data_IF_681003597275
#
_entry.id   IF_681003597275
#
_cell.length_a   1.000
_cell.length_b   1.000
_cell.length_c   1.000
_cell.angle_alpha   90.00
_cell.angle_beta   90.00
_cell.angle_gamma   90.00
#
_symmetry.space_group_name_H-M   'P 1'
#
loop_
_entity.id
_entity.type
_entity.pdbx_description
1 polymer ?
#
# COMPACT_ATOMS: atom_id res chain seq x y z
N UNK A 1 22.93 -16.37 34.12
CA UNK A 1 21.53 -16.53 33.90
C UNK A 1 21.40 -15.54 32.70
N UNK A 2 21.60 -16.16 31.24
CA UNK A 2 21.10 -15.80 30.72
C UNK A 2 19.60 -14.75 30.01
N UNK A 3 19.22 -14.03 30.53
CA UNK A 3 17.95 -13.37 30.51
C UNK A 3 17.74 -13.42 29.01
N UNK A 4 16.62 -15.18 28.71
CA UNK A 4 16.05 -15.07 27.39
C UNK A 4 15.39 -13.27 27.06
N UNK A 5 16.27 -12.96 25.99
CA UNK A 5 15.71 -12.11 25.41
C UNK A 5 14.12 -11.97 24.42
N UNK A 6 13.34 -11.52 25.08
CA UNK A 6 12.16 -11.72 24.48
C UNK A 6 12.10 -11.41 23.14
N UNK A 7 11.89 -11.81 21.68
CA UNK A 7 12.14 -11.19 20.37
C UNK A 7 10.94 -9.95 20.08
N UNK A 8 9.80 -10.24 21.19
CA UNK A 8 8.26 -9.60 20.66
C UNK A 8 8.43 -8.10 21.01
N UNK A 9 8.19 -7.23 20.16
CA UNK A 9 8.40 -6.18 20.81
C UNK A 9 7.61 -5.44 21.21
N UNK A 10 6.40 -5.40 21.56
CA UNK A 10 4.91 -5.20 21.67
C UNK A 10 5.41 -4.95 23.86
N UNK A 11 5.69 -6.57 23.74
CA UNK A 11 6.64 -6.63 25.19
C UNK A 11 7.71 -6.00 25.61
N UNK A 12 8.44 -6.09 24.89
CA UNK A 12 9.44 -5.04 25.35
C UNK A 12 9.23 -3.78 25.58
N UNK A 13 7.87 -2.71 24.82
CA UNK A 13 7.67 -1.81 24.68
C UNK A 13 6.66 -1.02 25.83
N UNK A 14 5.84 -2.11 25.95
CA UNK A 14 4.79 -2.39 26.87
C UNK A 14 5.28 -2.56 28.55
N UNK A 15 5.97 -3.80 28.67
CA UNK A 15 6.51 -4.51 30.15
C UNK A 15 8.27 -3.74 29.82
N UNK A 16 8.98 -4.73 29.22
CA UNK A 16 10.74 -4.58 29.57
C UNK A 16 10.94 -3.05 29.69
N UNK A 17 10.14 -2.16 29.04
CA UNK A 17 10.34 -0.95 29.33
C UNK A 17 10.18 0.11 30.03
N UNK A 18 9.11 -0.44 31.08
CA UNK A 18 8.66 -0.10 33.00
C UNK A 18 9.27 -0.88 33.86
N UNK A 19 9.96 -1.98 33.62
CA UNK A 19 10.79 -2.76 34.46
C UNK A 19 11.62 -1.63 35.38
N UNK A 20 12.31 -0.53 34.90
CA UNK A 20 13.35 0.81 35.23
C UNK A 20 12.40 1.08 36.29
N UNK A 21 10.75 1.18 36.67
CA UNK A 21 10.31 1.96 37.29
C UNK A 21 11.01 1.06 39.12
N UNK A 22 11.19 0.36 39.07
CA UNK A 22 11.97 -0.32 40.32
C UNK A 22 13.46 -0.08 40.73
N UNK A 23 13.85 0.84 39.54
CA UNK A 23 15.34 0.89 40.04
C UNK A 23 15.41 2.61 40.13
N UNK A 24 17.01 2.44 39.94
CA UNK A 24 17.52 4.25 40.33
C UNK A 24 17.36 4.70 39.22
N UNK A 25 17.91 6.01 39.13
CA UNK A 25 17.01 7.30 37.58
C UNK A 25 18.27 6.46 36.92
N UNK A 26 19.49 6.64 36.99
CA UNK A 26 20.31 6.33 36.41
C UNK A 26 20.98 5.01 35.61
N UNK A 27 20.33 4.07 36.26
CA UNK A 27 19.98 2.45 35.51
C UNK A 27 18.43 2.43 34.83
N UNK A 28 17.53 3.32 35.46
CA UNK A 28 16.16 3.76 34.86
C UNK A 28 16.26 4.12 32.82
N UNK A 29 17.46 5.22 32.73
CA UNK A 29 18.05 5.93 31.39
C UNK A 29 18.08 5.44 31.20
N UNK A 30 19.59 4.30 31.77
CA UNK A 30 20.59 3.28 30.29
C UNK A 30 19.58 2.23 29.97
N UNK A 31 18.64 1.63 31.25
CA UNK A 31 17.22 0.40 30.34
C UNK A 31 16.36 0.99 29.22
N UNK A 32 15.85 2.45 29.79
CA UNK A 32 15.17 3.00 28.15
C UNK A 32 15.93 3.10 27.08
N UNK A 33 17.00 3.80 27.42
CA UNK A 33 18.21 3.85 26.35
C UNK A 33 17.86 2.37 25.26
N UNK A 34 18.40 1.35 26.47
CA UNK A 34 18.62 0.38 25.67
C UNK A 34 17.34 -0.63 24.98
N UNK A 35 16.30 -0.11 25.56
CA UNK A 35 14.96 -0.49 24.71
C UNK A 35 14.94 -0.10 23.75
N UNK A 36 14.54 1.10 23.89
CA UNK A 36 14.36 2.27 22.57
C UNK A 36 15.86 1.82 21.29
N UNK A 37 16.69 1.46 21.62
CA UNK A 37 17.66 1.01 20.77
C UNK A 37 17.05 -0.02 20.09
N UNK A 38 16.86 -0.84 21.06
CA UNK A 38 16.69 -2.20 20.68
C UNK A 38 14.66 -2.45 19.47
N UNK A 39 14.08 -1.33 20.02
CA UNK A 39 13.03 -1.26 19.21
C UNK A 39 13.62 -0.42 17.55
N UNK A 40 14.50 0.59 17.75
CA UNK A 40 14.70 1.34 16.20
C UNK A 40 15.66 -0.12 15.41
N UNK A 41 16.60 -0.70 16.09
CA UNK A 41 17.46 -1.47 15.71
C UNK A 41 16.88 -2.90 15.23
N UNK A 42 15.22 -3.16 15.50
CA UNK A 42 14.59 -4.41 15.11
C UNK A 42 14.42 -4.56 13.80
N UNK A 43 14.93 -5.56 13.00
CA UNK A 43 14.65 -5.93 11.54
C UNK A 43 12.96 -6.24 11.50
N UNK A 44 12.70 -6.18 10.70
CA UNK A 44 11.53 -6.91 9.98
C UNK A 44 11.45 -8.16 9.54
N UNK A 45 10.64 -9.03 10.17
CA UNK A 45 10.46 -10.82 9.75
C UNK A 45 9.26 -10.81 9.31
N UNK A 46 9.41 -10.98 7.96
CA UNK A 46 7.69 -11.53 7.45
C UNK A 46 7.57 -12.53 8.27
N UNK A 47 6.45 -12.68 8.95
CA UNK A 47 5.78 -13.61 9.70
C UNK A 47 4.44 -14.48 8.46
N UNK A 48 4.65 -15.65 8.17
CA UNK A 48 4.57 -16.42 6.90
C UNK A 48 3.03 -16.98 6.68
N UNK A 49 2.17 -16.82 7.87
CA UNK A 49 1.31 -17.93 7.89
C UNK A 49 -0.17 -17.26 8.26
N UNK A 50 -0.19 -16.64 8.76
CA UNK A 50 -1.74 -16.17 9.76
C UNK A 50 -2.75 -15.09 8.47
N UNK A 51 -1.74 -14.47 7.84
CA UNK A 51 -2.25 -12.66 7.10
C UNK A 51 -2.55 -13.79 5.39
N UNK A 52 -1.68 -14.71 4.94
CA UNK A 52 -1.74 -14.90 3.49
C UNK A 52 -3.25 -15.85 3.40
N UNK A 53 -3.89 -16.49 4.16
CA UNK A 53 -5.07 -17.39 4.32
C UNK A 53 -6.38 -16.27 4.53
N UNK A 54 -6.48 -15.15 4.76
CA UNK A 54 -6.96 -14.36 4.53
C UNK A 54 -7.74 -13.80 3.20
N UNK A 55 -6.35 -13.97 2.48
CA UNK A 55 -7.07 -13.32 0.76
C UNK A 55 -7.74 -14.69 0.44
N UNK A 56 -7.81 -15.66 0.43
CA UNK A 56 -8.15 -16.75 -0.21
C UNK A 56 -9.63 -17.19 0.60
N UNK A 57 -10.44 -16.08 1.55
CA UNK A 57 -11.42 -16.27 1.84
C UNK A 57 -12.46 -15.81 1.06
N UNK A 58 -13.41 -16.22 0.21
CA UNK A 58 -14.19 -15.91 -0.79
C UNK A 58 -14.86 -14.18 0.12
N UNK A 59 -14.90 -13.38 -1.10
CA UNK A 59 -15.18 -12.07 -0.91
C UNK A 59 -14.40 -10.82 -0.25
N UNK A 60 -13.04 -11.24 0.22
CA UNK A 60 -11.93 -10.80 0.13
C UNK A 60 -11.01 -10.17 -0.91
N UNK A 61 -10.79 -9.03 -0.54
CA UNK A 61 -9.92 -7.95 -1.87
C UNK A 61 -8.93 -7.27 -0.81
N UNK A 62 -7.52 -7.70 -1.63
CA UNK A 62 -6.34 -7.14 -1.20
C UNK A 62 -5.69 -6.11 -1.82
N UNK A 63 -5.24 -5.29 -1.18
CA UNK A 63 -4.33 -3.99 -2.01
C UNK A 63 -3.41 -3.85 -0.63
N UNK A 64 -2.19 -3.11 -1.35
CA UNK A 64 -1.08 -2.83 -0.80
C UNK A 64 -0.76 -1.17 -0.36
N UNK A 65 -0.51 -0.64 0.64
CA UNK A 65 -0.04 0.82 0.42
C UNK A 65 1.44 0.84 1.04
N UNK A 66 1.93 1.64 0.54
CA UNK A 66 3.40 2.33 1.15
C UNK A 66 3.64 3.44 1.98
N UNK A 67 4.14 3.62 3.49
CA UNK A 67 4.31 4.52 3.45
C UNK A 67 5.12 5.62 3.24
N UNK A 68 4.92 7.07 2.99
CA UNK A 68 5.66 7.89 2.75
C UNK A 68 6.31 8.89 3.74
N UNK A 69 7.37 9.94 3.32
CA UNK A 69 8.15 10.68 4.21
C UNK A 69 6.76 11.53 5.21
N UNK A 70 6.86 11.36 6.48
CA UNK A 70 7.56 11.73 7.49
C UNK A 70 7.87 9.97 8.06
N UNK A 71 7.02 9.34 8.06
CA UNK A 71 6.72 8.44 8.21
C UNK A 71 5.18 7.83 9.19
N UNK A 72 4.86 6.88 9.85
CA UNK A 72 3.34 6.48 10.14
C UNK A 72 3.26 6.61 11.45
N UNK A 73 2.33 7.33 11.84
CA UNK A 73 2.18 7.66 13.68
C UNK A 73 0.69 6.68 13.85
N UNK A 74 1.11 5.88 14.73
CA UNK A 74 -0.55 4.65 15.16
C UNK A 74 -0.62 4.98 16.48
N UNK A 75 -1.69 4.60 17.23
CA UNK A 75 -1.64 4.58 18.49
C UNK A 75 -1.04 5.76 19.46
N UNK A 76 -0.72 6.78 19.00
CA UNK A 76 -0.50 7.76 19.90
C UNK A 76 -1.35 8.76 20.99
N UNK A 77 -2.91 7.89 21.03
CA UNK A 77 -3.69 8.48 22.00
C UNK A 77 -3.17 7.32 23.02
N UNK A 78 -2.49 6.18 22.87
CA UNK A 78 -2.40 5.57 23.66
C UNK A 78 -1.08 5.93 25.12
N UNK A 79 -1.56 6.20 26.39
CA UNK A 79 -0.62 6.54 27.38
C UNK A 79 0.27 5.56 27.13
N UNK A 80 1.43 6.37 27.27
CA UNK A 80 2.65 5.47 27.57
C UNK A 80 3.77 6.75 28.16
N UNK A 81 5.28 6.78 28.71
CA UNK A 81 5.76 7.18 29.39
C UNK A 81 5.09 7.76 30.95
N UNK A 82 6.25 7.87 31.13
CA UNK A 82 6.66 8.18 32.75
C UNK A 82 7.21 9.88 33.15
N UNK A 83 6.34 10.67 32.81
CA UNK A 83 7.08 12.27 33.54
C UNK A 83 7.91 12.49 34.04
N UNK A 84 9.16 12.76 32.99
CA UNK A 84 10.61 13.54 33.73
C UNK A 84 11.69 12.99 33.83
N UNK A 85 11.88 11.61 32.67
CA UNK A 85 13.50 10.83 31.96
C UNK A 85 13.16 11.39 30.86
N UNK A 86 14.60 11.81 30.69
CA UNK A 86 15.16 12.36 29.04
C UNK A 86 14.70 11.36 27.69
N UNK A 87 15.51 10.12 28.34
CA UNK A 87 15.32 9.00 26.80
C UNK A 87 13.62 8.19 27.07
N UNK A 88 12.39 9.00 27.65
CA UNK A 88 11.27 8.66 27.28
C UNK A 88 10.45 8.33 26.30
N UNK A 89 9.81 7.67 26.03
CA UNK A 89 8.94 7.79 24.85
C UNK A 89 7.79 8.22 25.40
N UNK A 90 7.29 9.44 25.18
CA UNK A 90 6.27 9.94 25.85
C UNK A 90 4.56 9.23 25.25
N UNK A 91 4.79 8.91 24.03
CA UNK A 91 3.59 8.13 23.35
C UNK A 91 3.51 6.94 22.96
N UNK A 92 2.51 6.19 23.39
CA UNK A 92 2.03 4.45 22.84
C UNK A 92 2.04 4.53 21.18
N UNK A 93 2.05 3.36 20.81
CA UNK A 93 1.64 2.87 19.45
C UNK A 93 0.80 1.71 19.76
N UNK A 94 0.21 1.34 18.65
CA UNK A 94 -0.41 0.23 18.76
C UNK A 94 0.53 -0.66 17.74
N UNK A 95 0.54 -1.80 18.65
CA UNK A 95 1.15 -3.01 18.02
C UNK A 95 0.59 -4.35 18.28
N UNK A 96 0.57 -5.06 17.42
CA UNK A 96 0.03 -6.59 17.81
C UNK A 96 0.32 -7.27 18.62
N UNK A 97 -0.04 -8.22 19.26
CA UNK A 97 0.30 -9.26 20.64
C UNK A 97 0.80 -10.01 20.27
N UNK A 98 0.65 -10.99 19.19
CA UNK A 98 1.07 -11.83 18.64
C UNK A 98 2.59 -11.71 17.88
N UNK A 99 2.35 -10.93 17.00
CA UNK A 99 3.82 -10.88 16.11
C UNK A 99 4.48 -9.65 16.98
N UNK A 100 4.13 -9.18 17.69
CA UNK A 100 4.76 -7.76 18.23
C UNK A 100 4.99 -6.69 17.61
N UNK A 101 4.67 -6.57 16.04
CA UNK A 101 4.68 -5.28 14.97
C UNK A 101 3.58 -4.57 15.09
N UNK A 102 3.79 -3.13 14.71
CA UNK A 102 3.05 -2.29 14.33
C UNK A 102 1.95 -2.41 13.38
N UNK A 103 0.70 -2.47 13.50
CA UNK A 103 -0.75 -2.84 12.95
C UNK A 103 -2.02 -1.41 12.77
N UNK A 104 -2.33 -1.45 11.84
CA UNK A 104 -3.37 -0.10 11.83
C UNK A 104 -5.22 -1.24 11.87
N UNK A 105 -5.56 -0.85 13.22
CA UNK A 105 -6.82 -1.64 13.54
C UNK A 105 -7.67 -1.25 12.30
N UNK A 106 -8.39 -2.34 12.19
CA UNK A 106 -9.66 -2.30 11.14
C UNK A 106 -10.69 -1.61 11.51
N UNK A 107 -11.23 -0.68 12.69
CA UNK A 107 -11.55 0.03 12.88
C UNK A 107 -11.58 1.44 12.77
N UNK A 108 -9.81 1.51 12.72
CA UNK A 108 -9.10 3.14 11.92
C UNK A 108 -8.96 2.82 10.41
N UNK A 109 -8.97 2.11 9.77
CA UNK A 109 -9.49 2.01 8.54
C UNK A 109 -10.75 2.09 7.79
N UNK A 110 -11.79 1.57 8.75
CA UNK A 110 -13.40 1.99 8.75
C UNK A 110 -13.74 3.41 8.98
N UNK A 111 -13.00 4.11 10.02
CA UNK A 111 -13.07 5.19 10.17
C UNK A 111 -13.09 6.24 9.21
N UNK A 112 -11.99 5.98 8.18
CA UNK A 112 -11.26 6.86 7.65
C UNK A 112 -11.91 6.78 6.43
N UNK A 113 -12.40 5.77 5.93
CA UNK A 113 -13.36 5.09 4.28
C UNK A 113 -14.57 5.80 4.87
N UNK A 114 -14.89 5.62 5.91
CA UNK A 114 -16.15 7.01 6.20
C UNK A 114 -16.62 8.19 6.63
N UNK A 115 -14.95 8.92 6.90
CA UNK A 115 -14.78 10.12 7.00
C UNK A 115 -14.56 10.61 5.45
N UNK A 116 -14.45 9.60 4.81
CA UNK A 116 -14.09 10.07 3.11
C UNK A 116 -15.53 10.05 2.64
N UNK A 117 -16.65 9.45 2.72
CA UNK A 117 -18.33 9.87 2.01
C UNK A 117 -17.96 10.98 2.65
N UNK A 118 -17.86 11.15 3.83
CA UNK A 118 -18.75 12.57 4.48
C UNK A 118 -17.51 14.14 3.49
N UNK A 119 -16.41 13.82 3.46
CA UNK A 119 -15.44 15.11 3.52
C UNK A 119 -15.65 14.89 1.59
N UNK A 120 -15.66 13.92 1.00
CA UNK A 120 -15.27 13.91 -0.52
C UNK A 120 -16.70 13.91 -1.37
N UNK A 121 -17.84 13.86 -1.16
CA UNK A 121 -19.06 13.00 -2.14
C UNK A 121 -18.81 13.54 -3.21
N UNK A 122 -18.63 14.40 -3.68
CA UNK A 122 -18.66 14.83 -5.08
C UNK A 122 -17.40 14.41 -5.65
N UNK A 123 -16.69 14.27 -4.87
CA UNK A 123 -15.34 13.55 -5.22
C UNK A 123 -15.15 12.62 -6.20
N UNK A 124 -15.69 11.68 -5.01
CA UNK A 124 -16.68 10.51 -4.94
C UNK A 124 -17.34 9.78 -6.06
N UNK A 125 -18.03 10.42 -5.97
CA UNK A 125 -19.36 10.63 -7.37
C UNK A 125 -18.07 10.51 -8.66
N UNK A 126 -17.73 11.47 -8.97
CA UNK A 126 -17.06 11.45 -9.87
C UNK A 126 -15.97 10.41 -10.05
N UNK A 127 -15.09 9.67 -9.24
CA UNK A 127 -14.41 8.70 -9.34
C UNK A 127 -15.16 7.39 -9.80
N UNK A 128 -16.17 7.54 -8.83
CA UNK A 128 -17.61 6.42 -10.04
C UNK A 128 -18.11 6.74 -11.17
N UNK A 129 -17.69 7.89 -11.36
CA UNK A 129 -18.32 7.99 -12.96
C UNK A 129 -19.48 8.36 -12.96
N UNK A 130 -20.18 8.78 -11.52
CA UNK A 130 -21.79 9.63 -11.33
C UNK A 130 -21.73 10.93 -11.20
N UNK A 131 -22.49 11.80 -11.93
CA UNK A 131 -23.25 13.04 -11.77
C UNK A 131 -23.58 13.15 -10.15
N UNK A 132 -23.31 14.04 -9.52
CA UNK A 132 -23.58 14.11 -8.19
C UNK A 132 -25.29 15.03 -8.12
N UNK A 133 -25.55 15.81 -8.52
CA UNK A 133 -26.67 16.38 -8.97
C UNK A 133 -27.71 16.32 -9.36
N UNK A 134 -27.30 14.82 -10.79
CA UNK A 134 -28.07 13.62 -11.29
C UNK A 134 -28.22 12.99 -10.54
N UNK A 135 -28.85 12.53 -9.04
CA UNK A 135 -28.87 11.40 -8.49
C UNK A 135 -27.98 10.59 -8.28
N UNK A 136 -26.70 10.95 -8.10
CA UNK A 136 -25.13 10.38 -7.67
C UNK A 136 -25.40 10.57 -6.05
N UNK A 137 -25.80 11.92 -5.58
CA UNK A 137 -25.35 11.79 -4.43
C UNK A 137 -26.62 10.53 -3.68
N UNK A 138 -27.72 10.59 -4.13
CA UNK A 138 -28.92 9.52 -3.49
C UNK A 138 -28.02 8.12 -3.74
N UNK A 139 -27.50 7.51 -4.67
CA UNK A 139 -26.29 6.18 -4.83
C UNK A 139 -25.42 6.51 -4.02
N UNK A 140 -24.34 7.44 -3.61
CA UNK A 140 -23.96 7.30 -2.74
C UNK A 140 -24.08 7.23 -1.42
N UNK A 141 -25.35 7.53 -1.08
CA UNK A 141 -26.00 7.27 0.39
C UNK A 141 -26.28 6.17 0.43
N UNK A 142 -26.97 5.35 -0.69
CA UNK A 142 -27.42 4.01 -0.32
C UNK A 142 -25.42 3.20 -0.26
N UNK A 143 -25.01 3.64 -0.64
CA UNK A 143 -23.38 2.91 -1.35
C UNK A 143 -22.84 2.93 0.48
N UNK A 144 -23.24 3.96 0.86
CA UNK A 144 -22.24 4.63 2.33
C UNK A 144 -23.00 3.50 3.27
N UNK A 145 -24.45 3.17 2.94
CA UNK A 145 -25.73 2.40 4.35
C UNK A 145 -24.77 0.67 4.02
N UNK A 146 -24.88 0.42 2.81
CA UNK A 146 -24.84 -1.17 2.56
C UNK A 146 -23.09 -0.95 2.61
N UNK A 147 -22.28 -0.39 2.51
CA UNK A 147 -20.84 -0.29 3.28
C UNK A 147 -20.76 -0.77 4.54
N UNK A 148 -21.46 0.44 5.29
CA UNK A 148 -21.11 0.55 6.91
C UNK A 148 -22.20 0.59 8.02
N UNK A 149 -23.33 -0.05 7.79
CA UNK A 149 -24.63 -0.35 8.28
C UNK A 149 -24.94 -2.04 7.98
N UNK A 150 -25.39 -2.63 9.01
CA UNK A 150 -25.66 -3.91 8.80
C UNK A 150 -27.47 -3.78 7.82
N UNK A 151 -27.32 -4.62 7.11
CA UNK A 151 -29.09 -4.53 6.56
C UNK A 151 -29.37 -5.76 7.95
N UNK A 152 -30.44 -5.10 8.93
CA UNK A 152 -31.19 -5.75 10.08
C UNK A 152 -32.16 -6.79 9.35
N UNK A 153 -32.76 -6.50 8.09
CA UNK A 153 -33.29 -7.66 7.44
C UNK A 153 -33.28 -8.74 7.37
N UNK A 154 -31.71 -8.68 7.38
CA UNK A 154 -31.15 -10.25 6.87
C UNK A 154 -30.36 -11.11 7.80
N UNK A 155 -30.95 -12.62 7.81
CA UNK A 155 -30.30 -13.28 8.52
C UNK A 155 -28.58 -13.08 8.95
N UNK A 156 -28.08 -12.86 7.90
CA UNK A 156 -26.57 -12.02 7.94
C UNK A 156 -26.14 -10.91 7.60
N UNK A 157 -25.79 -10.00 8.37
CA UNK A 157 -25.91 -8.85 8.02
C UNK A 157 -24.46 -8.86 6.94
N UNK A 158 -25.37 -7.77 5.72
CA UNK A 158 -24.21 -7.60 4.52
C UNK A 158 -23.62 -6.39 4.73
N UNK A 159 -23.00 -6.21 5.46
CA UNK A 159 -21.70 -5.07 5.42
C UNK A 159 -20.46 -5.52 4.84
N UNK A 160 -19.69 -4.81 4.78
CA UNK A 160 -18.16 -5.13 4.06
C UNK A 160 -17.42 -5.14 5.58
N UNK A 161 -16.47 -5.70 5.79
CA UNK A 161 -15.30 -6.55 7.12
C UNK A 161 -14.30 -5.99 6.89
N UNK A 162 -14.17 -4.56 7.86
CA UNK A 162 -12.37 -3.84 7.80
C UNK A 162 -11.14 -4.63 8.48
N UNK A 163 -10.77 -5.93 7.83
CA UNK A 163 -9.64 -6.44 8.74
C UNK A 163 -8.42 -5.41 9.21
N UNK A 164 -7.68 -5.48 10.10
CA UNK A 164 -6.40 -5.18 10.28
C UNK A 164 -5.89 -4.59 9.31
N UNK A 165 -4.82 -4.35 8.96
CA UNK A 165 -3.63 -4.05 8.22
C UNK A 165 -2.66 -4.19 8.96
N UNK A 166 -1.72 -5.12 8.32
CA UNK A 166 -0.03 -5.43 8.76
C UNK A 166 1.25 -5.13 7.96
N UNK A 167 1.65 -5.05 8.28
CA UNK A 167 3.38 -4.91 7.96
C UNK A 167 3.96 -6.36 7.06
N UNK A 168 3.87 -5.80 5.41
CA UNK A 168 4.14 -7.20 4.74
C UNK A 168 5.68 -6.55 4.24
N UNK A 169 6.27 -5.82 3.90
CA UNK A 169 7.59 -5.38 3.58
C UNK A 169 8.05 -4.42 3.97
N UNK A 170 9.66 -4.52 4.58
CA UNK A 170 9.97 -3.31 4.94
C UNK A 170 11.49 -2.90 3.41
N UNK A 171 11.70 -2.33 2.85
CA UNK A 171 12.65 -2.22 1.88
C UNK A 171 13.44 -1.44 1.47
N UNK A 172 14.15 -1.19 3.32
CA UNK A 172 15.76 -0.61 3.48
C UNK A 172 16.44 -1.34 4.10
N UNK A 173 17.76 -0.90 3.30
CA UNK A 173 18.83 -1.79 4.07
C UNK A 173 18.70 -2.28 5.64
N UNK A 174 19.00 -3.41 5.95
CA UNK A 174 18.70 -3.80 7.29
C UNK A 174 17.00 -4.09 7.32
N UNK A 175 15.96 -3.90 6.43
CA UNK A 175 14.56 -4.31 7.35
C UNK A 175 14.00 -3.22 7.82
N UNK A 176 14.66 -2.25 8.10
CA UNK A 176 14.37 -1.29 9.64
C UNK A 176 12.55 -1.33 9.16
N UNK A 177 11.87 -1.09 10.50
CA UNK A 177 10.80 -0.51 9.98
C UNK A 177 9.93 0.19 11.30
N UNK A 178 11.06 0.73 12.78
CA UNK A 178 10.44 1.58 13.72
C UNK A 178 11.63 2.54 13.44
N UNK A 179 11.04 3.64 13.99
CA UNK A 179 11.72 4.98 13.87
C UNK A 179 11.55 5.93 15.42
N UNK A 180 12.23 6.49 16.15
CA UNK A 180 11.69 7.58 16.85
C UNK A 180 11.75 9.23 16.20
N UNK A 181 10.80 10.09 16.71
CA UNK A 181 10.78 10.96 16.07
C UNK A 181 10.33 12.18 17.62
N UNK A 182 10.59 13.68 17.15
CA UNK A 182 10.69 14.40 18.66
C UNK A 182 9.40 15.71 17.86
N UNK A 183 8.46 15.69 18.46
CA UNK A 183 7.38 16.47 18.45
C UNK A 183 7.76 17.61 19.58
N UNK A 184 7.85 19.09 19.35
CA UNK A 184 8.25 20.06 20.57
C UNK A 184 6.86 20.79 19.97
N UNK A 185 6.23 21.03 21.31
CA UNK A 185 5.10 21.69 21.59
C UNK A 185 5.53 23.35 21.70
N UNK A 186 5.23 24.56 20.91
CA UNK A 186 5.70 25.79 21.06
C UNK A 186 4.36 26.71 21.77
N UNK A 187 3.75 25.96 22.78
CA UNK A 187 2.24 26.17 22.87
C UNK A 187 2.26 27.35 24.54
N UNK A 188 2.25 28.90 24.19
CA UNK A 188 1.91 29.28 25.21
C UNK A 188 0.65 29.30 25.66
N UNK A 189 0.30 28.82 26.73
CA UNK A 189 -1.17 28.35 27.51
C UNK A 189 -1.90 29.46 27.91
N UNK A 190 -1.20 30.76 27.95
CA UNK A 190 -1.58 32.20 28.77
C UNK A 190 -1.80 33.20 27.42
N UNK A 191 -0.92 32.80 26.05
CA UNK A 191 -1.32 34.12 25.57
C UNK A 191 -0.59 32.77 23.96
N UNK A 192 -1.44 32.88 22.90
CA UNK A 192 -0.93 32.17 21.72
C UNK A 192 -0.75 32.49 20.49
N UNK A 193 -0.25 33.80 20.91
CA UNK A 193 0.16 34.86 19.51
C UNK A 193 1.94 34.62 19.76
N UNK A 194 2.09 34.79 21.16
CA UNK A 194 3.79 35.00 21.87
C UNK A 194 4.42 33.17 21.37
N UNK A 195 3.40 32.00 21.26
CA UNK A 195 3.86 30.94 20.73
C UNK A 195 4.96 31.12 20.01
N UNK A 196 4.96 31.40 18.92
CA UNK A 196 6.13 31.86 17.77
C UNK A 196 7.84 31.93 18.31
N UNK A 197 7.69 32.70 19.59
CA UNK A 197 8.73 33.18 19.85
C UNK A 197 9.06 32.53 21.04
N UNK A 198 9.31 31.26 21.57
CA UNK A 198 9.41 30.73 23.15
C UNK A 198 10.41 29.69 22.45
N UNK A 199 11.18 29.59 23.36
CA UNK A 199 11.70 28.10 23.30
C UNK A 199 11.61 27.23 23.64
N UNK A 200 11.41 25.85 23.14
CA UNK A 200 10.44 24.37 23.60
C UNK A 200 10.79 24.38 24.82
N UNK A 201 9.14 24.15 25.55
CA UNK A 201 9.89 23.71 26.95
C UNK A 201 9.87 21.76 27.21
N UNK A 202 9.29 21.35 26.41
CA UNK A 202 9.56 19.42 26.35
C UNK A 202 9.90 18.88 24.87
N UNK A 203 11.04 17.82 24.66
CA UNK A 203 10.82 17.33 23.55
C UNK A 203 9.64 15.94 23.68
N UNK A 204 8.67 15.71 23.22
CA UNK A 204 8.14 14.52 23.11
C UNK A 204 8.88 13.93 22.60
N UNK A 205 9.41 12.85 23.05
CA UNK A 205 10.01 11.40 21.44
C UNK A 205 8.40 10.45 21.72
N UNK A 206 8.20 10.39 20.16
CA UNK A 206 7.34 9.27 20.24
C UNK A 206 8.12 8.39 19.15
N UNK A 207 6.96 6.98 18.69
CA UNK A 207 7.94 6.19 17.90
C UNK A 207 6.91 6.40 16.76
N UNK A 208 7.67 6.07 15.47
CA UNK A 208 7.16 6.10 14.50
C UNK A 208 7.30 4.73 13.57
N UNK A 209 6.47 4.36 12.50
CA UNK A 209 6.69 3.48 11.69
C UNK A 209 7.24 4.15 10.63
N UNK A 210 9.06 3.78 9.98
CA UNK A 210 9.21 4.40 8.70
C UNK A 210 8.60 4.54 7.18
N UNK A 211 9.18 5.69 6.85
CA UNK A 211 8.53 5.24 5.59
C UNK A 211 9.03 4.17 4.36
N UNK A 212 8.63 4.05 3.49
CA UNK A 212 8.78 3.10 2.56
C UNK A 212 8.12 1.59 3.52
N UNK A 213 7.62 1.60 4.21
CA UNK A 213 7.11 0.12 5.21
C UNK A 213 6.09 -0.04 4.30
N UNK A 214 5.72 -1.24 3.57
CA UNK A 214 4.49 -1.60 3.19
C UNK A 214 3.28 -2.28 4.23
N UNK A 215 2.36 -1.84 3.96
CA UNK A 215 1.33 -2.75 4.86
C UNK A 215 0.08 -3.17 3.43
N UNK A 216 -0.32 -4.43 3.99
CA UNK A 216 -1.32 -5.03 3.45
C UNK A 216 -2.93 -4.92 3.86
N UNK A 217 -3.92 -4.30 3.08
CA UNK A 217 -5.20 -4.15 3.79
C UNK A 217 -6.02 -5.24 3.36
N UNK A 218 -7.07 -5.68 3.89
CA UNK A 218 -7.68 -6.80 3.60
C UNK A 218 -9.19 -6.33 4.20
N UNK A 219 -10.07 -6.32 3.07
CA UNK A 219 -11.65 -5.84 3.10
C UNK A 219 -12.17 -7.23 2.59
N UNK A 220 -13.33 -7.53 3.36
CA UNK A 220 -14.56 -8.51 3.15
C UNK A 220 -15.48 -7.76 2.28
N UNK A 221 -15.44 -7.58 1.18
CA UNK A 221 -17.02 -7.05 0.50
C UNK A 221 -18.19 -7.48 0.28
N UNK A 222 -19.09 -7.35 1.00
CA UNK A 222 -20.56 -8.26 0.97
C UNK A 222 -20.86 -8.46 -0.33
N UNK A 223 -20.47 -8.38 -1.84
CA UNK A 223 -20.97 -8.24 -2.97
C UNK A 223 -20.11 -8.60 -4.16
N UNK A 224 -18.40 -9.13 -3.40
CA UNK A 224 -17.39 -9.62 -4.32
C UNK A 224 -16.90 -8.40 -4.31
N UNK A 225 -17.38 -7.01 -4.42
CA UNK A 225 -16.38 -5.57 -4.58
C UNK A 225 -16.81 -4.73 -5.65
N UNK A 226 -17.71 -5.22 -6.20
CA UNK A 226 -18.81 -4.42 -7.15
C UNK A 226 -19.34 -3.11 -6.99
N UNK A 227 -19.22 -2.62 -7.54
CA UNK A 227 -20.16 -1.01 -7.34
C UNK A 227 -21.41 -1.61 -8.41
N UNK A 228 -22.82 -1.48 -7.67
CA UNK A 228 -23.90 -1.99 -8.70
C UNK A 228 -24.13 -0.49 -9.43
N UNK A 229 -24.03 -0.63 -10.77
CA UNK A 229 -24.04 0.90 -11.79
C UNK A 229 -23.02 1.35 -12.13
N UNK A 230 -21.39 0.58 -12.14
CA UNK A 230 -20.09 0.97 -11.98
C UNK A 230 -19.80 -0.43 -12.68
N UNK A 231 -18.53 -0.22 -13.81
CA UNK A 231 -17.55 -0.77 -13.83
C UNK A 231 -16.46 -0.57 -13.07
N UNK A 232 -16.49 0.29 -12.31
CA UNK A 232 -15.47 0.83 -11.21
C UNK A 232 -15.64 -0.28 -10.16
N UNK A 233 -14.29 -0.58 -9.13
CA UNK A 233 -14.36 -1.50 -8.22
C UNK A 233 -14.22 -0.82 -6.94
N UNK A 234 -15.08 -1.41 -5.56
CA UNK A 234 -14.81 -0.65 -4.39
C UNK A 234 -13.14 -0.66 -3.82
N UNK A 235 -12.42 -1.85 -4.17
CA UNK A 235 -11.25 -1.58 -3.66
C UNK A 235 -10.91 -0.20 -4.28
N UNK A 236 -11.07 -0.09 -5.59
CA UNK A 236 -9.69 1.25 -6.00
C UNK A 236 -10.70 2.69 -4.95
N UNK A 237 -12.27 2.58 -4.77
CA UNK A 237 -12.02 3.95 -3.98
C UNK A 237 -11.48 3.81 -2.92
N UNK A 238 -11.84 2.45 -2.43
CA UNK A 238 -11.01 2.59 -1.28
C UNK A 238 -9.45 2.68 -0.74
N UNK A 239 -8.90 2.03 -1.74
CA UNK A 239 -7.28 2.39 -2.31
C UNK A 239 -7.15 4.13 -2.16
N UNK A 240 -7.61 4.75 -3.15
CA UNK A 240 -7.99 6.21 -3.06
C UNK A 240 -8.40 6.87 -1.77
N UNK A 241 -8.93 6.60 -1.14
CA UNK A 241 -9.45 7.42 0.07
C UNK A 241 -8.63 7.42 1.34
N UNK A 242 -8.15 6.63 1.22
CA UNK A 242 -6.63 6.14 2.54
C UNK A 242 -5.88 7.11 2.23
N UNK A 243 -5.65 7.12 0.83
CA UNK A 243 -4.06 8.07 0.07
C UNK A 243 -4.22 9.26 0.25
N UNK A 244 -5.86 9.86 -0.07
CA UNK A 244 -6.02 10.82 -0.09
C UNK A 244 -6.47 11.70 1.73
N UNK A 245 -6.77 10.64 2.24
CA UNK A 245 -7.20 11.41 3.74
C UNK A 245 -5.53 11.06 4.97
N UNK A 246 -4.92 10.18 4.42
CA UNK A 246 -3.77 9.71 5.45
C UNK A 246 -4.17 8.59 5.82
N UNK A 247 -3.16 8.03 7.11
CA UNK A 247 -3.86 6.97 7.99
C UNK A 247 -3.03 7.62 8.93
N UNK A 248 -3.42 7.16 10.72
CA UNK A 248 -3.62 7.63 11.89
C UNK A 248 -3.49 9.04 12.04
N UNK A 249 -1.97 9.39 13.15
CA UNK A 249 -2.10 10.54 13.57
C UNK A 249 -1.38 11.67 13.11
N UNK A 250 -1.81 13.24 12.61
CA UNK A 250 -0.77 14.25 12.39
C UNK A 250 -1.09 14.38 10.93
N UNK A 251 -2.03 13.91 10.59
CA UNK A 251 -2.16 13.83 9.06
C UNK A 251 -1.74 15.49 8.42
N UNK A 252 -1.81 16.12 9.13
CA UNK A 252 -2.24 17.69 8.49
C UNK A 252 -0.45 18.13 8.63
N UNK A 253 0.13 17.30 9.05
CA UNK A 253 2.16 17.72 9.00
C UNK A 253 2.28 16.67 8.40
N UNK A 254 1.75 16.01 7.33
CA UNK A 254 2.29 14.89 6.12
C UNK A 254 2.24 13.45 6.65
N UNK A 255 2.27 13.27 7.83
CA UNK A 255 2.32 11.65 8.97
C UNK A 255 1.37 11.06 7.94
N UNK A 256 1.38 9.73 7.99
CA UNK A 256 0.47 8.41 7.50
C UNK A 256 -0.13 8.88 5.88
N UNK A 257 0.67 9.54 5.38
CA UNK A 257 0.61 9.67 3.80
C UNK A 257 1.04 8.65 2.83
N UNK A 258 0.29 7.48 2.66
CA UNK A 258 0.80 6.54 1.39
C UNK A 258 0.46 6.58 -0.21
N UNK A 259 0.95 5.29 -0.56
CA UNK A 259 1.09 5.14 -2.10
C UNK A 259 0.94 4.07 -2.28
N UNK A 260 -0.23 3.55 -3.48
CA UNK A 260 -0.30 2.40 -4.08
C UNK A 260 1.15 1.50 -4.45
N UNK A 261 1.33 0.54 -3.71
CA UNK A 261 2.51 -0.45 -4.02
C UNK A 261 2.33 -0.92 -5.74
N UNK A 262 3.12 0.07 -6.62
CA UNK A 262 3.02 -0.79 -7.84
C UNK A 262 3.66 -1.77 -7.90
N UNK A 263 2.83 -3.01 -7.86
CA UNK A 263 3.19 -4.25 -8.35
C UNK A 263 3.28 -4.11 -9.57
N UNK A 264 4.95 -4.50 -10.01
CA UNK A 264 5.33 -5.56 -11.24
C UNK A 264 4.76 -6.45 -11.01
N UNK A 265 4.16 -7.07 -11.85
CA UNK A 265 3.17 -7.89 -12.29
C UNK A 265 4.54 -9.47 -12.95
N UNK A 266 4.55 -9.67 -11.90
CA UNK A 266 5.27 -11.22 -12.22
C UNK A 266 5.17 -12.02 -13.41
N UNK A 267 5.32 -11.54 -14.11
CA UNK A 267 5.16 -12.08 -15.58
C UNK A 267 5.67 -13.40 -15.64
N UNK A 268 4.73 -14.51 -15.73
CA UNK A 268 4.98 -16.07 -15.64
C UNK A 268 5.43 -16.36 -16.91
N UNK A 269 6.59 -17.09 -17.56
CA UNK A 269 6.60 -17.62 -18.42
C UNK A 269 5.56 -18.38 -19.00
N UNK A 270 5.46 -18.82 -20.53
CA UNK A 270 4.32 -19.03 -20.65
C UNK A 270 2.63 -18.71 -20.72
N UNK A 271 2.48 -17.92 -20.00
CA UNK A 271 0.99 -16.91 -19.83
C UNK A 271 0.84 -16.06 -20.90
N UNK A 272 -0.08 -15.77 -21.31
CA UNK A 272 -0.48 -14.88 -22.27
C UNK A 272 -1.09 -13.69 -21.40
N UNK A 273 -0.78 -12.43 -21.61
CA UNK A 273 -1.07 -11.03 -21.19
C UNK A 273 -2.06 -10.75 -22.22
N UNK A 274 -3.08 -9.60 -21.80
CA UNK A 274 -3.38 -8.31 -22.48
C UNK A 274 -2.80 -7.58 -21.96
N UNK A 275 -1.91 -6.33 -23.43
CA UNK A 275 -1.27 -5.12 -23.47
C UNK A 275 -1.98 -4.19 -24.11
N UNK A 276 -1.69 -2.91 -23.44
CA UNK A 276 -1.66 -1.48 -24.09
C UNK A 276 -0.60 -0.97 -24.94
N UNK A 277 -0.82 -0.73 -25.48
CA UNK A 277 0.84 0.05 -26.36
C UNK A 277 0.42 1.27 -25.60
N UNK A 278 1.75 1.70 -25.19
CA UNK A 278 1.61 3.21 -24.74
C UNK A 278 2.61 4.12 -25.50
N UNK A 279 3.94 3.46 -25.84
CA UNK A 279 4.57 4.31 -27.36
C UNK A 279 5.56 3.08 -28.36
N UNK A 280 5.50 3.27 -29.10
CA UNK A 280 6.27 3.15 -30.44
C UNK A 280 7.19 3.76 -30.85
N UNK A 281 8.80 3.60 -30.71
CA UNK A 281 10.00 4.55 -31.21
C UNK A 281 10.68 3.34 -32.09
N UNK A 282 10.87 3.08 -33.52
CA UNK A 282 11.26 2.27 -33.77
C UNK A 282 11.23 0.92 -33.76
N UNK A 283 12.38 0.45 -33.09
CA UNK A 283 11.88 -1.13 -33.04
C UNK A 283 11.96 -1.49 -31.40
N UNK A 284 11.52 -0.62 -30.97
CA UNK A 284 11.06 -0.88 -29.11
C UNK A 284 9.56 -0.12 -28.95
N UNK A 285 8.86 -0.87 -28.18
CA UNK A 285 7.55 -1.15 -27.97
C UNK A 285 7.38 -0.84 -26.72
N UNK A 286 6.63 0.41 -26.17
CA UNK A 286 6.36 0.15 -24.64
C UNK A 286 4.52 -0.51 -24.47
N UNK A 287 4.71 -1.26 -23.48
CA UNK A 287 3.05 -1.79 -23.28
C UNK A 287 3.40 -1.73 -21.86
N UNK A 288 1.89 -1.18 -21.33
CA UNK A 288 0.62 -1.71 -20.25
C UNK A 288 0.42 -2.83 -19.89
N UNK A 289 0.74 -3.38 -19.16
CA UNK A 289 0.41 -4.72 -18.56
C UNK A 289 -0.42 -4.41 -17.31
N UNK A 290 -1.88 -4.60 -17.22
CA UNK A 290 -2.33 -3.80 -15.63
C UNK A 290 -1.68 -2.32 -15.30
N UNK A 291 -0.94 -2.45 -14.12
CA UNK A 291 -0.62 -1.04 -13.93
C UNK A 291 1.07 -1.14 -14.42
N UNK A 292 1.68 -1.60 -14.84
CA UNK A 292 3.17 -1.41 -14.84
C UNK A 292 3.30 -1.64 -16.69
N UNK A 293 4.22 -0.67 -16.65
CA UNK A 293 4.71 -0.47 -17.90
C UNK A 293 6.02 -1.05 -18.14
N UNK A 294 5.98 -1.68 -19.74
CA UNK A 294 7.02 -2.72 -20.15
C UNK A 294 7.48 -2.67 -21.34
N UNK A 295 8.74 -2.66 -21.48
CA UNK A 295 9.39 -2.47 -22.73
C UNK A 295 10.06 -3.63 -23.64
N UNK A 296 9.52 -3.50 -24.84
CA UNK A 296 9.63 -4.78 -25.55
C UNK A 296 10.61 -4.60 -26.93
N UNK A 297 11.77 -5.25 -27.17
CA UNK A 297 12.88 -5.05 -27.87
C UNK A 297 13.15 -5.68 -28.97
N UNK A 298 12.73 -5.90 -30.52
CA UNK A 298 12.64 -6.87 -31.68
C UNK A 298 13.83 -7.39 -31.57
N UNK A 299 14.38 -8.14 -31.07
CA UNK A 299 15.30 -9.00 -31.64
C UNK A 299 14.96 -10.08 -32.88
N UNK A 300 15.65 -10.17 -33.93
CA UNK A 300 15.75 -10.72 -34.88
C UNK A 300 14.35 -11.68 -35.35
N UNK A 301 14.04 -12.65 -34.32
CA UNK A 301 13.36 -14.06 -34.39
C UNK A 301 12.22 -14.01 -33.11
N UNK A 302 11.39 -13.17 -33.09
CA UNK A 302 10.32 -12.73 -32.28
C UNK A 302 9.13 -13.05 -32.86
N UNK A 303 8.97 -12.59 -33.84
CA UNK A 303 7.58 -12.76 -34.62
C UNK A 303 8.04 -13.66 -35.46
N UNK A 304 7.31 -15.16 -35.87
CA UNK A 304 6.88 -16.13 -36.64
C UNK A 304 6.87 -15.61 -38.14
N UNK A 305 7.65 -14.47 -38.24
CA UNK A 305 7.49 -13.48 -39.79
C UNK A 305 8.70 -13.08 -40.39
N UNK A 306 9.49 -13.97 -40.43
CA UNK A 306 10.44 -14.29 -41.81
C UNK A 306 10.48 -13.89 -42.79
N UNK A 307 9.29 -12.95 -42.79
CA UNK A 307 9.03 -12.37 -44.55
C UNK A 307 8.22 -11.18 -44.44
N UNK A 308 8.54 -10.36 -43.70
CA UNK A 308 8.38 -8.76 -43.42
C UNK A 308 9.12 -7.89 -43.01
N UNK A 309 9.50 -7.27 -44.68
CA UNK A 309 10.37 -5.73 -44.45
C UNK A 309 9.21 -4.50 -44.30
N UNK A 310 9.14 -4.15 -42.81
CA UNK A 310 9.13 -2.77 -42.52
C UNK A 310 9.27 -2.87 -40.77
N UNK A 311 8.99 -1.10 -40.67
CA UNK A 311 9.27 -0.93 -38.88
C UNK A 311 8.42 -1.22 -38.11
N UNK A 312 8.18 -1.60 -36.66
CA UNK A 312 7.27 -1.65 -35.94
C UNK A 312 5.91 -0.72 -35.87
N UNK A 313 6.44 0.60 -36.20
CA UNK A 313 5.51 2.11 -36.30
C UNK A 313 4.37 1.56 -37.12
N UNK A 314 4.82 0.95 -38.44
CA UNK A 314 4.06 0.26 -39.55
C UNK A 314 2.41 -0.80 -39.06
N UNK A 315 2.70 -1.12 -37.77
CA UNK A 315 2.28 -2.23 -37.15
C UNK A 315 1.54 -1.90 -35.88
N UNK A 316 1.80 -1.14 -35.37
CA UNK A 316 1.27 -0.60 -34.34
C UNK A 316 0.48 0.25 -33.79
N UNK A 317 -0.19 0.90 -33.13
CA UNK A 317 -0.73 2.55 -32.37
C UNK A 317 -0.30 2.22 -31.27
N UNK A 318 -0.41 3.58 -30.85
CA UNK A 318 -0.69 3.64 -29.34
C UNK A 318 -2.68 3.66 -28.85
N UNK A 319 -2.65 3.03 -28.03
CA UNK A 319 -3.76 2.34 -27.43
C UNK A 319 -4.19 1.07 -27.79
N UNK A 320 -3.46 0.47 -29.20
CA UNK A 320 -3.77 -0.58 -29.51
C UNK A 320 -3.78 -1.53 -28.77
N UNK A 321 -5.09 -2.52 -28.55
CA UNK A 321 -4.73 -3.63 -27.49
C UNK A 321 -4.00 -5.25 -28.49
N UNK A 322 -2.84 -5.42 -27.49
CA UNK A 322 -1.99 -6.61 -28.05
C UNK A 322 -2.59 -7.88 -27.17
N UNK A 323 -2.05 -8.54 -27.52
CA UNK A 323 -1.88 -10.32 -26.76
C UNK A 323 -0.51 -10.64 -26.73
N UNK A 324 0.21 -10.86 -25.27
CA UNK A 324 1.70 -11.54 -25.47
C UNK A 324 2.04 -12.75 -24.62
N UNK A 325 3.04 -13.30 -25.29
CA UNK A 325 3.21 -14.59 -24.52
C UNK A 325 4.27 -14.51 -23.96
N UNK A 326 4.56 -14.46 -22.45
CA UNK A 326 6.36 -13.93 -22.29
C UNK A 326 7.21 -15.35 -22.22
N UNK A 327 8.29 -15.30 -22.97
CA UNK A 327 9.43 -16.43 -22.34
C UNK A 327 10.58 -16.03 -22.04
N UNK A 328 10.79 -16.93 -20.87
CA UNK A 328 12.50 -16.70 -20.41
C UNK A 328 13.43 -16.74 -21.42
N UNK A 329 14.12 -16.32 -21.76
CA UNK A 329 15.58 -16.15 -22.07
C UNK A 329 16.92 -15.75 -21.31
N UNK A 330 17.69 -16.38 -20.85
CA UNK A 330 19.30 -16.28 -20.09
C UNK A 330 20.20 -15.95 -21.11
N UNK A 331 20.56 -14.37 -21.03
CA UNK A 331 22.06 -13.99 -21.94
C UNK A 331 22.84 -14.95 -21.25
N UNK A 332 24.10 -14.76 -22.03
CA UNK A 332 24.92 -15.35 -22.28
C UNK A 332 26.01 -15.30 -20.94
N UNK A 333 25.92 -14.39 -20.39
CA UNK A 333 26.21 -13.29 -18.73
C UNK A 333 25.27 -14.00 -17.65
N UNK A 334 24.21 -14.98 -18.03
CA UNK A 334 23.39 -15.56 -16.88
C UNK A 334 22.10 -14.42 -16.48
N UNK A 335 22.17 -13.25 -16.96
CA UNK A 335 21.07 -12.68 -16.28
C UNK A 335 19.96 -12.44 -17.57
N UNK A 336 18.94 -13.14 -16.61
CA UNK A 336 17.48 -12.70 -17.29
C UNK A 336 17.18 -11.56 -17.81
N UNK A 337 16.77 -12.33 -19.51
CA UNK A 337 16.33 -11.05 -20.26
C UNK A 337 14.70 -11.51 -20.71
N UNK A 338 13.78 -11.11 -20.02
CA UNK A 338 12.34 -11.65 -20.36
C UNK A 338 11.94 -11.16 -22.12
N UNK A 339 11.86 -12.07 -22.47
CA UNK A 339 11.28 -11.62 -23.87
C UNK A 339 9.98 -12.19 -24.74
N UNK A 340 9.40 -11.36 -24.86
CA UNK A 340 7.48 -11.08 -25.05
C UNK A 340 7.94 -11.74 -26.47
N UNK A 341 7.16 -13.06 -26.65
CA UNK A 341 7.02 -13.63 -27.85
C UNK A 341 5.53 -13.04 -28.13
N UNK A 342 5.22 -12.55 -29.19
CA UNK A 342 4.05 -12.08 -29.86
C UNK A 342 2.99 -13.41 -30.40
N UNK A 343 2.46 -13.47 -29.79
CA UNK A 343 1.69 -15.17 -30.08
C UNK A 343 0.55 -14.51 -31.06
N UNK A 344 0.94 -14.61 -32.24
CA UNK A 344 0.03 -14.65 -33.68
C UNK A 344 -1.79 -14.63 -33.21
N UNK A 345 -2.29 -13.02 -33.32
CA UNK A 345 -3.75 -13.40 -33.89
C UNK A 345 -4.25 -13.76 -35.25
N UNK A 346 -4.26 -15.07 -35.27
CA UNK A 346 -4.41 -15.63 -36.48
C UNK A 346 -5.92 -14.76 -37.31
N UNK A 347 -5.43 -15.13 -38.50
CA UNK A 347 -6.17 -15.20 -39.65
C UNK A 347 -6.24 -13.51 -39.89
N UNK A 348 -6.37 -12.37 -38.63
CA UNK A 348 -7.34 -11.11 -38.91
C UNK A 348 -6.02 -10.06 -39.34
N UNK A 349 -4.38 -10.31 -38.42
CA UNK A 349 -3.21 -10.11 -38.41
C UNK A 349 -2.20 -10.32 -40.03
N UNK A 350 -2.90 -11.34 -40.13
CA UNK A 350 -2.47 -12.19 -41.80
C UNK A 350 -2.83 -11.67 -42.76
N UNK A 351 -4.58 -10.83 -43.07
CA UNK A 351 -5.12 -10.37 -43.59
C UNK A 351 -4.80 -9.10 -43.41
N UNK A 352 -4.67 -8.34 -42.41
CA UNK A 352 -4.00 -6.69 -42.10
C UNK A 352 -2.62 -6.60 -42.97
N UNK A 353 -1.68 -7.66 -42.87
CA UNK A 353 -0.63 -7.47 -43.45
C UNK A 353 -0.73 -8.14 -45.24
N UNK A 354 -1.74 -9.29 -45.74
CA UNK A 354 -1.91 -9.20 -46.99
C UNK A 354 -2.57 -8.09 -47.72
N UNK A 355 -3.54 -6.98 -47.18
CA UNK A 355 -4.44 -6.18 -47.08
C UNK A 355 -3.56 -4.70 -47.45
N UNK A 356 -2.28 -4.86 -46.88
CA UNK A 356 -1.17 -3.50 -46.74
C UNK A 356 0.07 -4.22 -47.94
N UNK A 357 -0.35 -5.39 -48.52
CA UNK A 357 0.83 -5.96 -49.48
C UNK A 357 2.03 -6.24 -48.81
N UNK A 358 2.14 -6.68 -47.88
CA UNK A 358 3.36 -6.64 -47.07
C UNK A 358 3.75 -8.37 -46.52
N UNK A 359 2.75 -9.34 -47.07
CA UNK A 359 2.94 -10.72 -46.97
C UNK A 359 3.04 -11.50 -48.14
N UNK A 360 4.24 -12.11 -48.22
CA UNK A 360 4.40 -12.94 -49.18
C UNK A 360 5.02 -14.45 -48.72
N UNK A 361 3.76 -15.44 -49.66
CA UNK A 361 4.14 -16.94 -49.51
C UNK A 361 5.62 -17.26 -49.05
#
# INVERSE_FOLDING_TARGET
MGEKTNSNLQYLFEVDYYKCLLKTDEEAEYQMKTCKDRLVDSDFKKHTNSYDELKQLHGVVSFQLKTCSPGLLIGIGNAHGTKGKNEDIQMGMSMDYVTGYPYIPGSTIKGIIRSGFKKFPEEICKWLGWEYESGGEQKLGELEKKVFEPDLDKEFAEKDLFFDAYITKAEECGRKFIDTDNITPHINKKNPAESIFKSPEAITTILKVRPNITFEFNIRMSDGGKIEDSEKNRKDLYQKLLCELGIGAKTNLGYGSMVPVKNKIELKPGNLYSAEVIEVQGRQLKCRIGEANYSIVKKKNILNVEKTKGELSDFFHVGMKIRIRMKREINESGKLISIFNMEDQGEEMKKLFESRGLYHE
#
